data_IF_071144906143
#
_entry.id   IF_071144906143
#
_cell.length_a   1.000
_cell.length_b   1.000
_cell.length_c   1.000
_cell.angle_alpha   90.00
_cell.angle_beta   90.00
_cell.angle_gamma   90.00
#
_symmetry.space_group_name_H-M   'P 1'
#
loop_
_entity.id
_entity.type
_entity.pdbx_description
1 polymer ?
#
# COMPACT_ATOMS: atom_id res chain seq x y z
N UNK A 1 32.01 3.84 56.11
CA UNK A 1 31.33 2.95 55.48
C UNK A 1 30.11 3.35 54.86
N UNK A 2 29.99 3.63 53.80
CA UNK A 2 29.75 2.88 52.29
C UNK A 2 28.66 2.34 52.47
N UNK A 3 27.83 2.33 51.17
CA UNK A 3 27.20 1.81 50.34
C UNK A 3 26.39 0.91 50.16
N UNK A 4 25.66 1.40 48.89
CA UNK A 4 25.13 1.24 47.35
C UNK A 4 24.38 2.20 46.87
N UNK A 5 24.75 3.12 46.10
CA UNK A 5 22.73 3.37 45.17
C UNK A 5 22.21 2.43 43.94
N UNK A 6 21.26 2.23 44.26
CA UNK A 6 20.41 2.03 43.24
C UNK A 6 20.61 2.43 42.56
N UNK A 7 21.12 2.37 41.45
CA UNK A 7 21.49 2.79 39.96
C UNK A 7 20.05 2.74 39.34
N UNK A 8 19.05 3.15 38.68
CA UNK A 8 17.81 3.36 37.86
C UNK A 8 18.75 2.82 36.84
N UNK A 9 18.57 1.90 36.13
CA UNK A 9 19.02 1.16 34.76
C UNK A 9 18.59 2.44 33.98
N UNK A 10 18.99 3.29 33.30
CA UNK A 10 18.65 3.82 32.05
C UNK A 10 17.55 2.29 30.81
N UNK A 11 16.61 2.58 30.94
CA UNK A 11 16.18 1.54 30.27
C UNK A 11 16.96 1.93 28.69
N UNK A 12 17.47 0.93 27.70
CA UNK A 12 18.06 1.07 26.70
C UNK A 12 16.35 0.86 25.76
N UNK A 13 15.61 1.80 25.41
CA UNK A 13 14.49 2.23 24.39
C UNK A 13 15.35 1.50 23.53
N UNK A 14 14.75 0.14 22.88
CA UNK A 14 15.10 -0.36 21.73
C UNK A 14 14.29 0.27 20.50
N UNK A 15 15.11 0.27 19.09
CA UNK A 15 14.45 0.83 18.57
C UNK A 15 12.87 0.83 17.80
N UNK A 16 12.71 -0.83 18.22
CA UNK A 16 11.42 -1.82 17.46
C UNK A 16 11.06 -2.28 18.87
N UNK A 17 9.50 -2.39 18.78
CA UNK A 17 8.88 -2.56 19.94
C UNK A 17 9.18 -4.56 20.39
N UNK A 18 8.78 -4.54 22.09
CA UNK A 18 8.91 -5.82 22.22
C UNK A 18 8.31 -6.91 21.53
N UNK A 19 8.60 -8.10 20.81
CA UNK A 19 8.03 -9.49 20.54
C UNK A 19 6.30 -9.16 21.17
N UNK A 20 5.70 -9.67 20.67
CA UNK A 20 4.04 -9.94 21.29
C UNK A 20 3.72 -10.89 22.62
N UNK A 21 3.65 -11.07 23.46
CA UNK A 21 3.67 -11.35 24.76
C UNK A 21 3.52 -12.94 24.36
N UNK A 22 2.69 -13.36 23.10
CA UNK A 22 1.69 -14.74 22.78
C UNK A 22 3.73 -15.53 22.39
N UNK A 23 4.44 -15.11 22.53
CA UNK A 23 5.69 -16.14 22.29
C UNK A 23 5.95 -17.31 23.24
N UNK A 24 5.62 -16.52 24.36
CA UNK A 24 5.80 -17.50 25.73
C UNK A 24 4.86 -18.95 26.27
N UNK A 25 4.03 -18.39 24.73
CA UNK A 25 3.07 -20.01 24.43
C UNK A 25 4.01 -21.03 23.83
N UNK A 26 5.03 -20.73 23.11
CA UNK A 26 5.64 -21.44 22.37
C UNK A 26 6.46 -22.47 22.90
N UNK A 27 6.59 -22.97 23.89
CA UNK A 27 7.44 -23.81 24.64
C UNK A 27 7.72 -25.41 24.85
N UNK A 28 8.52 -25.89 24.77
CA UNK A 28 8.63 -27.25 24.35
C UNK A 28 8.14 -28.03 25.41
N UNK A 29 7.77 -27.94 26.97
CA UNK A 29 7.10 -28.80 27.55
C UNK A 29 5.18 -28.33 27.91
N UNK A 30 4.90 -27.61 26.61
CA UNK A 30 3.40 -27.65 26.26
C UNK A 30 2.29 -28.57 26.24
N UNK A 31 1.63 -28.82 27.78
CA UNK A 31 0.70 -30.35 27.59
C UNK A 31 -0.26 -29.60 27.76
N UNK A 32 -0.86 -28.52 27.10
CA UNK A 32 -2.71 -28.28 27.44
C UNK A 32 -3.21 -28.34 28.92
N UNK A 33 -2.82 -28.16 29.66
CA UNK A 33 -2.71 -27.72 30.97
C UNK A 33 -3.06 -26.00 30.89
N UNK A 34 -4.39 -25.75 32.12
CA UNK A 34 -4.83 -24.28 32.27
C UNK A 34 -2.83 -23.51 32.75
N UNK A 35 -1.98 -24.19 33.46
CA UNK A 35 -0.52 -23.38 33.68
C UNK A 35 -0.09 -23.68 32.39
N UNK A 36 0.24 -24.82 31.35
CA UNK A 36 0.79 -25.03 30.40
C UNK A 36 -0.02 -25.32 28.71
N UNK A 37 -0.27 -23.96 28.39
CA UNK A 37 -1.41 -23.81 27.38
C UNK A 37 -0.67 -24.23 26.07
N UNK A 38 -1.62 -24.83 25.87
CA UNK A 38 -0.77 -24.78 24.07
C UNK A 38 -0.92 -24.25 23.30
N UNK A 39 0.35 -23.45 22.26
CA UNK A 39 0.12 -22.26 21.09
C UNK A 39 -1.12 -22.45 20.63
N UNK A 40 -2.08 -20.76 20.45
CA UNK A 40 -3.14 -20.93 19.68
C UNK A 40 -2.87 -21.25 17.98
N UNK A 41 -3.96 -21.63 17.62
CA UNK A 41 -3.83 -21.67 16.41
C UNK A 41 -3.80 -20.36 15.73
N UNK A 42 -2.94 -19.96 14.26
CA UNK A 42 -3.24 -18.98 13.77
C UNK A 42 -4.93 -18.33 13.71
N UNK A 43 -4.74 -17.13 13.90
CA UNK A 43 -6.29 -16.70 13.61
C UNK A 43 -6.48 -17.11 11.84
N UNK A 44 -8.16 -17.19 12.05
CA UNK A 44 -8.60 -17.74 10.76
C UNK A 44 -8.03 -16.31 9.61
N UNK A 45 -7.79 -16.26 8.10
CA UNK A 45 -7.68 -15.91 7.00
C UNK A 45 -8.97 -14.59 7.54
N UNK A 46 -8.36 -12.82 7.59
CA UNK A 46 -9.54 -12.45 6.84
C UNK A 46 -10.55 -12.40 5.66
N UNK A 47 -11.75 -12.19 5.77
CA UNK A 47 -12.06 -13.03 4.42
C UNK A 47 -12.49 -11.66 3.88
N UNK A 48 -12.47 -10.41 4.72
CA UNK A 48 -13.36 -9.16 3.54
C UNK A 48 -12.12 -8.08 3.37
N UNK A 49 -12.01 -7.48 4.47
CA UNK A 49 -11.01 -6.35 4.65
C UNK A 49 -9.59 -6.21 5.85
N UNK A 50 -8.61 -6.04 5.43
CA UNK A 50 -7.33 -5.78 6.08
C UNK A 50 -6.96 -4.72 5.99
N UNK A 51 -6.59 -3.73 7.31
CA UNK A 51 -5.60 -2.85 6.90
C UNK A 51 -4.14 -2.89 6.93
N UNK A 52 -3.56 -2.65 5.71
CA UNK A 52 -2.17 -2.38 5.30
C UNK A 52 -1.72 -1.17 4.98
N UNK A 53 -0.29 -0.79 5.38
CA UNK A 53 0.01 0.83 5.24
C UNK A 53 -0.75 2.06 5.87
N UNK A 54 -1.61 2.13 6.64
CA UNK A 54 -3.23 2.30 6.52
C UNK A 54 -4.00 2.54 6.11
N UNK A 55 -4.24 1.63 4.46
CA UNK A 55 -4.74 1.96 3.64
C UNK A 55 -6.05 0.04 4.30
N UNK A 56 -7.20 0.44 3.61
CA UNK A 56 -8.00 -0.75 4.23
C UNK A 56 -8.30 -1.33 2.35
N UNK A 57 -7.59 -2.64 2.61
CA UNK A 57 -7.51 -3.64 1.23
C UNK A 57 -8.10 -4.73 1.45
N UNK A 58 -9.34 -5.28 0.29
CA UNK A 58 -10.22 -6.31 0.08
C UNK A 58 -9.23 -7.55 -0.26
N UNK A 59 -9.89 -9.00 0.13
CA UNK A 59 -8.85 -10.22 0.36
C UNK A 59 -9.25 -10.72 -1.51
N UNK A 60 -10.18 -10.07 -1.61
CA UNK A 60 -10.87 -10.66 -3.61
C UNK A 60 -9.58 -10.52 -3.93
N UNK A 61 -9.11 -10.96 -5.34
CA UNK A 61 -8.23 -11.06 -6.22
C UNK A 61 -8.84 -10.10 -7.59
N UNK A 62 -8.97 -8.78 -7.29
CA UNK A 62 -9.80 -7.56 -7.95
C UNK A 62 -8.52 -6.47 -7.74
N UNK A 63 -8.18 -5.61 -9.00
CA UNK A 63 -7.39 -4.62 -8.56
C UNK A 63 -9.12 -3.43 -8.04
N UNK A 64 -8.95 -3.07 -7.11
CA UNK A 64 -9.59 -1.87 -5.91
C UNK A 64 -10.34 -0.90 -6.92
N UNK A 65 -11.81 -1.17 -7.70
CA UNK A 65 -12.22 0.41 -8.71
C UNK A 65 -12.02 1.43 -8.48
N UNK A 66 -11.59 2.16 -9.48
CA UNK A 66 -11.43 3.70 -9.18
C UNK A 66 -12.10 3.86 -8.46
N UNK A 67 -11.96 4.64 -7.39
CA UNK A 67 -13.20 6.03 -6.42
C UNK A 67 -13.33 6.93 -7.47
N UNK A 68 -12.52 7.15 -8.42
CA UNK A 68 -12.59 8.41 -9.35
C UNK A 68 -13.09 7.95 -10.78
N UNK A 69 -14.22 8.32 -11.61
CA UNK A 69 -14.43 8.10 -12.72
C UNK A 69 -13.50 7.94 -13.62
N UNK A 70 -13.18 6.54 -14.27
CA UNK A 70 -12.05 6.65 -14.78
C UNK A 70 -11.48 7.22 -16.60
N UNK A 71 -10.57 7.79 -16.29
CA UNK A 71 -10.26 8.94 -17.61
C UNK A 71 -10.09 8.08 -19.03
N UNK A 72 -10.03 7.10 -18.72
CA UNK A 72 -9.44 6.12 -20.04
C UNK A 72 -11.02 5.77 -20.55
N UNK A 73 -10.64 5.41 -22.33
CA UNK A 73 -11.53 5.56 -23.00
C UNK A 73 -12.06 3.78 -23.18
N UNK A 74 -13.02 3.03 -23.17
CA UNK A 74 -13.86 2.03 -23.15
C UNK A 74 -13.73 1.58 -25.19
N UNK A 75 -13.19 1.24 -25.62
CA UNK A 75 -13.85 0.19 -26.80
C UNK A 75 -15.05 0.02 -26.93
N UNK A 76 -15.69 -0.32 -28.19
CA UNK A 76 -17.15 -0.43 -28.44
C UNK A 76 -17.24 -2.01 -28.08
N UNK A 77 -16.38 -2.50 -27.96
CA UNK A 77 -16.56 -4.02 -27.39
C UNK A 77 -16.69 -4.12 -25.97
N UNK A 78 -16.05 -3.02 -25.30
CA UNK A 78 -16.12 -3.09 -23.92
C UNK A 78 -14.30 -3.56 -23.30
N UNK A 79 -13.06 -3.75 -24.64
CA UNK A 79 -11.73 -3.92 -23.99
C UNK A 79 -11.64 -2.27 -24.13
N UNK A 80 -10.62 -2.05 -23.35
CA UNK A 80 -9.50 -1.24 -23.02
C UNK A 80 -8.37 -1.72 -23.63
N UNK A 81 -7.86 -0.83 -25.17
CA UNK A 81 -6.26 -0.81 -25.45
C UNK A 81 -5.49 0.10 -24.18
N UNK A 82 -5.02 -0.68 -23.83
CA UNK A 82 -4.49 -0.07 -22.75
C UNK A 82 -3.08 0.48 -23.03
N UNK A 83 -2.59 0.08 -24.08
CA UNK A 83 -0.72 0.62 -24.87
C UNK A 83 -1.15 1.74 -25.26
N UNK A 84 -2.44 2.38 -26.12
CA UNK A 84 -2.83 3.52 -26.75
C UNK A 84 -3.52 4.64 -25.44
N UNK A 85 -4.18 3.86 -24.63
CA UNK A 85 -4.81 4.89 -23.57
C UNK A 85 -3.25 5.20 -22.55
N UNK A 86 -2.63 4.45 -22.47
CA UNK A 86 -1.34 4.94 -21.40
C UNK A 86 -0.64 5.99 -22.37
N UNK A 87 -0.24 6.02 -23.55
CA UNK A 87 0.30 6.28 -24.62
C UNK A 87 -0.27 7.74 -24.35
N UNK A 88 -1.44 7.91 -24.60
CA UNK A 88 -2.56 9.24 -24.40
C UNK A 88 -2.24 9.83 -22.68
N UNK A 89 -2.36 9.28 -22.07
CA UNK A 89 -1.86 9.95 -20.59
C UNK A 89 -0.53 10.20 -20.54
N UNK A 90 0.12 9.63 -21.27
CA UNK A 90 1.74 10.03 -20.80
C UNK A 90 2.28 11.60 -22.16
N UNK A 91 1.29 11.66 -22.82
CA UNK A 91 0.79 13.23 -23.97
C UNK A 91 0.20 14.29 -22.49
N UNK A 92 -0.40 13.92 -22.37
CA UNK A 92 -1.49 14.86 -21.23
C UNK A 92 -0.76 15.26 -20.27
N UNK A 93 -0.05 13.88 -19.60
CA UNK A 93 1.20 14.46 -18.30
C UNK A 93 2.13 15.16 -18.69
N UNK A 94 2.88 15.39 -19.61
CA UNK A 94 3.75 15.77 -20.40
C UNK A 94 3.25 17.14 -20.92
N UNK A 95 1.93 17.66 -21.14
CA UNK A 95 0.92 19.08 -21.37
C UNK A 95 0.82 19.47 -19.54
N UNK A 96 0.68 18.56 -19.14
CA UNK A 96 0.07 18.88 -17.88
C UNK A 96 1.61 19.42 -16.97
N UNK A 97 2.40 18.64 -17.46
CA UNK A 97 3.60 19.80 -16.34
C UNK A 97 4.65 20.44 -17.09
N UNK A 98 4.24 20.97 -18.41
CA UNK A 98 4.59 22.02 -18.95
C UNK A 98 3.69 23.52 -18.39
N UNK A 99 2.17 23.13 -17.94
CA UNK A 99 1.62 24.07 -17.57
C UNK A 99 1.83 23.78 -15.91
N UNK A 100 2.16 23.44 -15.41
CA UNK A 100 3.10 23.48 -14.27
C UNK A 100 4.13 24.24 -14.04
N UNK A 101 4.81 24.23 -15.04
CA UNK A 101 6.07 25.24 -15.27
C UNK A 101 5.89 26.59 -15.29
N UNK A 102 4.80 27.15 -16.54
CA UNK A 102 4.20 28.59 -16.76
C UNK A 102 3.46 28.68 -15.75
N UNK A 103 2.11 28.12 -14.77
CA UNK A 103 2.04 28.04 -13.36
C UNK A 103 2.77 28.98 -12.75
N UNK A 104 3.70 28.03 -12.13
CA UNK A 104 5.00 28.38 -11.42
C UNK A 104 6.11 29.75 -11.65
N UNK A 105 5.87 29.88 -13.29
CA UNK A 105 6.55 31.69 -13.55
C UNK A 105 5.16 32.92 -13.05
N UNK A 106 4.03 32.31 -13.60
CA UNK A 106 3.24 33.45 -13.44
C UNK A 106 2.34 34.06 -12.28
N UNK A 107 1.84 32.52 -11.68
CA UNK A 107 0.95 32.41 -10.34
C UNK A 107 1.37 31.63 -9.70
N UNK A 108 2.48 31.07 -8.63
CA UNK A 108 2.79 30.42 -7.91
C UNK A 108 1.79 29.54 -7.29
N UNK A 109 0.72 30.75 -6.75
CA UNK A 109 -0.53 30.04 -5.79
C UNK A 109 -0.81 29.13 -6.34
N UNK A 110 -1.44 29.15 -7.51
CA UNK A 110 -2.33 28.14 -8.28
C UNK A 110 -1.13 27.07 -8.95
N UNK A 111 -0.29 26.55 -7.85
CA UNK A 111 0.32 25.48 -8.50
C UNK A 111 -0.19 24.00 -7.80
N UNK A 112 -0.55 24.05 -6.42
CA UNK A 112 -1.40 23.10 -5.78
C UNK A 112 -2.51 22.05 -7.26
N UNK A 113 -3.11 22.73 -7.09
CA UNK A 113 -4.39 22.86 -8.23
C UNK A 113 -3.65 21.54 -9.57
N UNK A 114 -2.62 22.23 -10.38
CA UNK A 114 -2.15 21.45 -11.43
C UNK A 114 -1.17 20.03 -10.47
N UNK A 115 -1.04 20.46 -9.28
CA UNK A 115 -0.18 18.98 -8.96
C UNK A 115 -1.26 18.06 -8.42
N UNK A 116 -2.61 18.24 -8.09
CA UNK A 116 -3.54 17.57 -8.08
C UNK A 116 -4.03 17.06 -9.26
N UNK A 117 -3.84 17.34 -10.33
CA UNK A 117 -4.39 17.00 -11.77
C UNK A 117 -3.22 15.79 -11.88
N UNK A 118 -1.83 16.25 -12.21
CA UNK A 118 -1.09 15.25 -12.23
C UNK A 118 -1.01 13.84 -11.38
N UNK A 119 -1.37 14.32 -9.98
CA UNK A 119 -1.52 13.22 -9.08
C UNK A 119 -2.98 11.96 -9.55
N UNK A 120 -3.62 12.78 -9.70
CA UNK A 120 -4.62 12.18 -10.82
C UNK A 120 -4.15 11.13 -11.72
N UNK A 121 -3.51 11.75 -12.78
CA UNK A 121 -3.02 11.40 -14.02
C UNK A 121 -2.43 9.80 -13.44
N UNK A 122 -1.38 10.53 -12.90
CA UNK A 122 -0.61 9.09 -12.55
C UNK A 122 -1.42 8.32 -11.39
N UNK A 123 -2.32 7.85 -10.75
CA UNK A 123 -2.37 7.20 -10.33
C UNK A 123 -4.13 6.83 -11.19
N UNK A 124 -4.53 7.21 -12.08
CA UNK A 124 -5.04 6.83 -12.78
C UNK A 124 -3.99 5.57 -14.08
N UNK A 125 -2.59 6.03 -14.57
CA UNK A 125 -1.99 5.47 -15.11
C UNK A 125 -1.26 3.80 -14.26
N UNK A 126 -1.58 3.95 -13.39
CA UNK A 126 -1.20 3.48 -12.29
C UNK A 126 -2.31 2.15 -12.26
N UNK A 127 -3.40 2.24 -12.43
CA UNK A 127 -4.19 1.50 -12.12
C UNK A 127 -4.75 0.68 -13.59
N UNK A 128 -4.40 1.36 -14.99
CA UNK A 128 -3.97 0.63 -15.82
C UNK A 128 -3.19 -0.39 -15.98
N UNK A 129 -1.49 -0.27 -15.54
CA UNK A 129 -0.61 -1.53 -15.18
C UNK A 129 -1.01 -2.36 -14.57
N UNK A 130 -1.76 -1.93 -13.09
CA UNK A 130 -2.09 -2.96 -12.48
C UNK A 130 -2.78 -3.87 -13.05
N UNK A 131 -3.89 -3.54 -14.19
CA UNK A 131 -5.03 -3.97 -14.70
C UNK A 131 -4.19 -5.01 -15.60
N UNK A 132 -2.72 -4.80 -16.30
CA UNK A 132 -1.97 -5.50 -16.87
C UNK A 132 -1.12 -6.75 -15.85
N UNK A 133 -1.03 -6.46 -14.84
CA UNK A 133 -0.37 -7.59 -13.91
C UNK A 133 -0.67 -9.13 -13.85
N UNK A 134 -2.31 -9.28 -14.13
CA UNK A 134 -2.48 -11.09 -14.34
C UNK A 134 -1.96 -11.24 -15.50
N UNK A 135 -2.11 -10.59 -16.77
CA UNK A 135 -1.39 -11.14 -18.33
C UNK A 135 0.29 -11.25 -18.16
N UNK A 136 0.60 -10.16 -17.47
CA UNK A 136 2.30 -10.35 -17.17
C UNK A 136 2.51 -11.83 -16.71
N UNK A 137 1.87 -11.89 -15.49
CA UNK A 137 1.95 -13.18 -14.72
C UNK A 137 2.40 -14.70 -15.95
N UNK A 138 1.25 -14.02 -16.57
CA UNK A 138 0.95 -15.34 -17.78
C UNK A 138 1.70 -15.71 -18.72
N UNK A 139 2.57 -15.06 -19.29
CA UNK A 139 3.15 -14.97 -20.37
C UNK A 139 4.89 -14.75 -19.86
N UNK A 140 5.38 -14.80 -18.39
CA UNK A 140 6.69 -15.17 -18.10
C UNK A 140 6.40 -16.62 -17.32
N UNK A 141 5.22 -17.03 -17.39
CA UNK A 141 5.63 -18.49 -16.63
C UNK A 141 5.48 -19.64 -18.27
N UNK A 142 6.74 -19.50 -18.61
CA UNK A 142 7.75 -20.57 -18.90
C UNK A 142 9.03 -20.98 -17.78
#
# INVERSE_FOLDING_TARGET
>A
MAENAGVSAIGQQSMYPPPPEFYRLYREDADGTAERPLPPVPPQPVEETYQMFGEMHTVEPGIPALQAQSLFHTMANGGIDIKQELLHMNKELLFSFEELLSVLIEQPSSSPNRIADIGALLRQMHHLLNMLRPHQVRVDGL
#
